data_IF_027972421303
#
_entry.id   IF_027972421303
#
_cell.length_a   1.000
_cell.length_b   1.000
_cell.length_c   1.000
_cell.angle_alpha   90.00
_cell.angle_beta   90.00
_cell.angle_gamma   90.00
#
_symmetry.space_group_name_H-M   'P 1'
#
loop_
_entity.id
_entity.type
_entity.pdbx_description
1 polymer ?
#
# COMPACT_ATOMS: atom_id res chain seq x y z
N UNK A 1 -10.99 0.81 -22.09
CA UNK A 1 -10.97 0.98 -20.53
C UNK A 1 -9.79 1.87 -20.23
N UNK A 2 -9.61 3.56 -20.54
CA UNK A 2 -8.81 3.96 -20.06
C UNK A 2 -8.12 4.16 -18.79
N UNK A 3 -7.19 3.70 -18.52
CA UNK A 3 -6.67 4.29 -16.74
C UNK A 3 -5.13 5.02 -17.28
N UNK A 4 -4.86 5.32 -16.14
CA UNK A 4 -3.29 5.99 -16.37
C UNK A 4 -2.62 5.40 -15.28
N UNK A 5 -1.65 4.97 -14.91
CA UNK A 5 -0.53 4.95 -14.19
C UNK A 5 0.41 6.31 -13.53
N UNK A 6 0.10 6.32 -12.23
CA UNK A 6 0.71 7.32 -11.93
C UNK A 6 1.51 7.28 -10.27
N UNK A 7 2.25 8.52 -10.31
CA UNK A 7 2.33 8.46 -8.78
C UNK A 7 0.91 8.85 -7.49
N UNK A 8 1.17 8.50 -6.66
CA UNK A 8 0.09 8.48 -5.81
C UNK A 8 0.54 9.60 -5.21
N UNK A 9 -0.29 11.14 -4.98
CA UNK A 9 -0.07 12.47 -4.94
C UNK A 9 -0.47 12.53 -3.41
N UNK A 10 0.10 13.81 -2.61
CA UNK A 10 0.27 13.46 -1.06
C UNK A 10 -1.13 13.56 -0.31
N UNK A 11 -2.16 14.59 -0.83
CA UNK A 11 -3.27 14.85 -0.58
C UNK A 11 -4.83 13.96 -1.06
N UNK A 12 -3.54 12.49 -1.28
CA UNK A 12 -4.54 11.38 -1.97
C UNK A 12 -3.97 9.95 -0.79
N UNK A 13 -3.10 10.21 0.02
CA UNK A 13 -2.58 9.30 0.80
C UNK A 13 -3.81 8.83 1.83
N UNK A 14 -4.69 9.63 1.86
CA UNK A 14 -6.06 8.66 3.18
C UNK A 14 -6.28 7.26 2.21
N UNK A 15 -6.49 7.57 0.81
CA UNK A 15 -7.20 6.23 -0.43
C UNK A 15 -6.41 5.06 0.45
N UNK A 16 -5.00 5.17 0.76
CA UNK A 16 -4.17 3.70 1.34
C UNK A 16 -4.72 3.13 2.48
N UNK A 17 -5.94 4.26 3.11
CA UNK A 17 -6.58 3.12 4.96
C UNK A 17 -7.18 2.42 3.78
N UNK A 18 -8.09 2.62 2.66
CA UNK A 18 -9.11 1.96 2.28
C UNK A 18 -8.56 0.76 1.25
N UNK A 19 -7.20 1.01 0.82
CA UNK A 19 -6.14 -0.30 0.09
C UNK A 19 -5.80 -1.19 1.49
N UNK A 20 -5.70 -0.71 2.33
CA UNK A 20 -5.21 -1.38 3.75
C UNK A 20 -6.10 -2.33 4.53
N UNK A 21 -7.53 -1.91 4.24
CA UNK A 21 -8.43 -2.73 4.52
C UNK A 21 -8.82 -3.52 3.24
N UNK A 22 -8.98 -3.43 2.18
CA UNK A 22 -9.21 -4.15 1.62
C UNK A 22 -8.50 -5.18 1.10
N UNK A 23 -7.13 -5.14 1.51
CA UNK A 23 -6.17 -6.32 2.15
C UNK A 23 -6.17 -7.26 2.85
N UNK A 24 -6.98 -6.80 3.69
CA UNK A 24 -6.90 -7.88 5.10
C UNK A 24 -8.13 -9.39 4.62
N UNK A 25 -7.16 -10.33 4.82
CA UNK A 25 -7.25 -11.62 4.57
C UNK A 25 -8.80 -11.84 5.46
N UNK A 26 -9.80 -12.15 4.70
CA UNK A 26 -11.15 -12.80 5.58
C UNK A 26 -11.44 -14.06 4.97
N UNK A 27 -11.17 -15.28 6.09
CA UNK A 27 -11.45 -16.69 5.72
C UNK A 27 -12.93 -16.45 5.01
N UNK A 28 -13.46 -17.75 4.33
CA UNK A 28 -14.62 -18.42 3.93
C UNK A 28 -15.92 -18.14 5.40
N UNK A 29 -16.75 -17.87 5.47
CA UNK A 29 -18.23 -17.81 6.85
C UNK A 29 -17.43 -16.68 7.57
N UNK A 30 -16.45 -15.93 7.70
CA UNK A 30 -16.15 -14.90 8.69
C UNK A 30 -16.76 -14.21 8.30
N UNK A 31 -17.11 -13.14 9.17
CA UNK A 31 -17.60 -11.79 8.65
C UNK A 31 -16.37 -10.54 8.86
N UNK A 32 -16.41 -9.85 7.87
CA UNK A 32 -15.66 -8.49 7.94
C UNK A 32 -15.31 -8.10 9.38
N UNK A 33 -14.04 -7.96 9.63
CA UNK A 33 -14.24 -6.59 10.87
C UNK A 33 -14.66 -5.13 10.64
N UNK A 34 -14.78 -4.70 11.76
CA UNK A 34 -15.48 -3.30 11.03
C UNK A 34 -13.98 -1.90 10.55
N UNK A 35 -14.55 -1.11 9.44
CA UNK A 35 -12.87 -0.78 9.47
C UNK A 35 -12.49 0.10 10.30
N UNK A 36 -12.78 0.48 11.36
CA UNK A 36 -11.81 0.92 12.27
C UNK A 36 -10.64 -0.12 12.99
N UNK A 37 -10.55 -1.18 12.29
CA UNK A 37 -9.89 -2.71 12.51
C UNK A 37 -8.65 -1.88 11.79
N UNK A 38 -8.44 -0.76 11.03
CA UNK A 38 -7.37 0.00 10.63
C UNK A 38 -6.65 0.95 10.94
N UNK A 39 -7.31 1.24 12.07
CA UNK A 39 -6.87 2.27 12.76
C UNK A 39 -5.60 2.29 14.31
N UNK A 40 -6.00 0.18 14.26
CA UNK A 40 -4.92 -0.03 15.05
C UNK A 40 -3.33 0.19 14.56
N UNK A 41 -2.44 0.50 15.91
CA UNK A 41 -1.22 0.65 15.27
C UNK A 41 -0.69 0.17 14.38
N UNK A 42 -0.59 -1.85 14.27
CA UNK A 42 0.35 -2.53 13.81
C UNK A 42 -0.11 -2.29 12.33
N UNK A 43 -1.45 -1.80 12.03
CA UNK A 43 -1.96 -1.98 10.45
C UNK A 43 -1.86 -0.22 10.11
N UNK A 44 -1.70 0.59 11.26
CA UNK A 44 -1.17 2.11 10.80
C UNK A 44 0.44 2.30 10.26
N UNK A 45 1.32 1.59 10.51
CA UNK A 45 2.96 1.28 10.33
C UNK A 45 3.01 1.30 8.72
N UNK A 46 1.59 1.08 7.67
CA UNK A 46 2.06 1.05 6.70
C UNK A 46 1.71 2.60 5.97
N UNK A 47 0.87 3.60 6.64
CA UNK A 47 0.19 4.03 6.08
C UNK A 47 0.44 5.54 6.64
N UNK A 48 0.81 5.74 8.00
CA UNK A 48 0.82 6.75 9.10
C UNK A 48 1.95 7.52 8.50
N UNK A 49 2.21 8.68 7.83
CA UNK A 49 3.07 9.98 7.68
C UNK A 49 3.85 8.95 6.03
N UNK A 50 2.74 8.34 5.54
CA UNK A 50 3.32 7.76 3.77
C UNK A 50 3.48 9.01 3.49
N UNK A 51 4.58 8.86 2.27
CA UNK A 51 5.57 9.69 1.61
C UNK A 51 6.25 10.72 2.24
N UNK A 52 6.62 10.79 3.71
CA UNK A 52 7.41 11.32 4.51
C UNK A 52 8.71 10.91 4.68
N UNK A 53 8.66 9.47 4.40
CA UNK A 53 10.24 8.48 4.35
C UNK A 53 11.08 8.54 3.22
N UNK A 54 11.82 8.07 3.20
CA UNK A 54 12.52 8.54 1.86
C UNK A 54 12.72 6.42 1.71
N UNK A 55 11.70 6.70 0.37
CA UNK A 55 11.41 5.70 -0.67
C UNK A 55 10.09 5.17 -0.41
N UNK A 56 9.34 5.96 0.18
CA UNK A 56 7.79 5.44 0.13
C UNK A 56 7.67 6.21 -1.05
N UNK A 57 7.36 5.39 -2.20
CA UNK A 57 6.55 5.59 -3.53
C UNK A 57 5.73 4.10 -4.09
N UNK A 58 4.43 5.06 -4.11
CA UNK A 58 3.23 4.68 -4.32
C UNK A 58 2.30 4.80 -5.88
N UNK A 59 2.25 3.99 -6.81
CA UNK A 59 1.65 4.79 -7.55
C UNK A 59 0.26 4.14 -7.68
N UNK A 60 -0.44 4.62 -8.65
CA UNK A 60 -2.47 4.54 -8.47
C UNK A 60 -2.36 4.00 -10.23
N UNK A 61 -4.00 3.34 -10.26
CA UNK A 61 -4.09 3.23 -11.80
C UNK A 61 -5.46 4.41 -11.34
N UNK A 62 -5.40 5.45 -12.04
CA UNK A 62 -6.91 6.10 -12.42
C UNK A 62 -7.50 5.64 -13.59
N UNK A 63 -8.85 5.93 -13.37
CA UNK A 63 -9.76 5.74 -14.23
C UNK A 63 -11.09 7.16 -13.99
N UNK A 64 -10.91 7.53 -15.45
CA UNK A 64 -12.31 8.50 -15.14
C UNK A 64 -12.09 9.66 -13.68
N UNK A 65 -10.75 10.32 -13.31
CA UNK A 65 -10.31 10.82 -12.49
C UNK A 65 -10.68 10.26 -10.80
N UNK A 66 -10.70 8.70 -10.72
CA UNK A 66 -11.44 8.37 -10.16
C UNK A 66 -9.69 7.45 -9.44
N UNK A 67 -9.12 6.73 -8.59
CA UNK A 67 -8.00 6.00 -8.15
C UNK A 67 -9.16 4.49 -8.11
N UNK A 68 -8.68 3.56 -9.26
CA UNK A 68 -9.49 2.31 -8.59
C UNK A 68 -8.63 1.31 -8.39
N UNK A 69 -6.78 1.43 -8.34
CA UNK A 69 -6.19 0.57 -7.50
C UNK A 69 -4.63 1.43 -7.25
N UNK A 70 -4.09 0.89 -5.96
CA UNK A 70 -3.20 1.40 -5.55
C UNK A 70 -1.63 -0.11 -5.60
N UNK A 71 -1.04 0.09 -6.30
CA UNK A 71 0.48 -1.09 -5.87
C UNK A 71 1.77 -0.05 -5.19
N UNK A 72 2.17 -0.92 -4.08
CA UNK A 72 3.40 -0.29 -3.61
C UNK A 72 4.61 -0.84 -4.21
N UNK A 73 5.46 -0.22 -5.10
CA UNK A 73 6.88 -0.83 -6.14
C UNK A 73 8.18 -1.23 -4.96
N UNK A 74 7.92 -1.85 -4.72
CA UNK A 74 9.81 -2.39 -3.93
C UNK A 74 10.21 -2.83 -4.96
N UNK A 75 10.10 -3.71 -5.97
CA UNK A 75 10.70 -4.49 -6.59
C UNK A 75 11.38 -3.36 -8.47
N UNK A 76 10.33 -2.45 -9.00
CA UNK A 76 10.91 -1.71 -10.05
C UNK A 76 11.88 -1.20 -10.26
N UNK A 77 12.24 -1.05 -8.87
CA UNK A 77 13.37 0.35 -8.36
C UNK A 77 14.10 -0.30 -8.53
N UNK A 78 14.80 -2.07 -8.48
CA UNK A 78 15.62 -2.05 -8.42
C UNK A 78 16.56 -2.93 -7.28
N UNK A 79 15.05 -2.80 -6.28
CA UNK A 79 15.58 -3.72 -4.69
C UNK A 79 15.48 -4.99 -5.23
N UNK A 80 16.82 -6.57 -4.53
CA UNK A 80 15.89 -7.48 -4.31
C UNK A 80 15.54 -7.89 -2.97
N UNK A 81 14.84 -8.32 -2.17
CA UNK A 81 14.06 -8.92 -1.39
C UNK A 81 15.55 -10.17 -0.90
N UNK A 82 16.27 -9.77 0.46
CA UNK A 82 17.30 -10.17 0.96
C UNK A 82 16.61 -11.09 2.33
N UNK A 83 15.70 -10.64 2.79
CA UNK A 83 14.95 -11.62 3.82
C UNK A 83 13.44 -10.84 3.99
N UNK A 84 12.68 -11.84 4.65
CA UNK A 84 11.39 -12.31 5.20
C UNK A 84 10.95 -12.24 6.55
N UNK A 85 10.48 -11.20 7.30
CA UNK A 85 9.95 -11.50 8.27
C UNK A 85 8.53 -11.58 8.21
N UNK A 86 7.80 -11.64 9.44
CA UNK A 86 6.49 -11.93 9.62
C UNK A 86 5.66 -10.78 9.01
N UNK A 87 6.62 -9.56 9.36
CA UNK A 87 6.07 -7.99 9.46
C UNK A 87 6.49 -7.25 8.28
N UNK A 88 7.39 -7.38 7.98
CA UNK A 88 8.19 -6.80 6.62
C UNK A 88 9.06 -7.54 5.84
N UNK A 89 9.60 -7.17 4.43
CA UNK A 89 10.68 -7.63 3.73
C UNK A 89 11.98 -6.72 3.76
N UNK A 90 12.78 -7.28 3.81
CA UNK A 90 14.50 -6.29 4.43
C UNK A 90 14.59 -6.90 2.55
N UNK A 91 14.76 -5.78 1.99
CA UNK A 91 15.31 -5.75 0.52
C UNK A 91 16.49 -5.14 0.48
N UNK A 92 17.53 -5.42 -0.21
CA UNK A 92 18.86 -4.54 -0.97
C UNK A 92 18.61 -3.83 -2.28
N UNK A 93 18.98 -2.54 -2.49
CA UNK A 93 19.77 -2.42 -3.58
C UNK A 93 21.06 -2.77 -4.00
N UNK A 94 21.54 -3.67 -5.16
CA UNK A 94 22.86 -3.41 -5.58
C UNK A 94 22.87 -2.01 -6.86
N UNK A 95 23.42 -1.53 -6.07
CA UNK A 95 24.24 -0.37 -7.52
C UNK A 95 24.86 -0.89 -8.53
#
# INVERSE_FOLDING_TARGET
>A
MNYIIRKLRQEEVKCLDTFLYEAIFIPEGVEAPPMEIINQPELQLYVDGFGTRKGDICFVAESDSLIVAAVKMYKSVGFEIVDENNEEYIMVCKL
#
